data_IF_528124879320
#
_entry.id   IF_528124879320
#
_cell.length_a   1.000
_cell.length_b   1.000
_cell.length_c   1.000
_cell.angle_alpha   90.00
_cell.angle_beta   90.00
_cell.angle_gamma   90.00
#
_symmetry.space_group_name_H-M   'P 1'
#
loop_
_entity.id
_entity.type
_entity.pdbx_description
1 polymer ?
#
# COMPACT_ATOMS: atom_id res chain seq x y z
N UNK A 1 -29.47 26.44 13.04
CA UNK A 1 -30.28 24.97 11.99
C UNK A 1 -30.20 24.24 11.89
N UNK A 2 -31.69 23.91 12.63
CA UNK A 2 -32.29 22.14 12.44
C UNK A 2 -31.73 21.64 11.39
N UNK A 3 -31.77 20.48 10.69
CA UNK A 3 -31.06 19.50 9.64
C UNK A 3 -32.34 20.01 8.30
N UNK A 4 -33.53 20.03 8.82
CA UNK A 4 -34.91 20.09 8.19
C UNK A 4 -34.75 20.99 6.94
N UNK A 5 -33.86 22.33 6.98
CA UNK A 5 -34.12 23.51 5.80
C UNK A 5 -33.16 23.56 5.27
N UNK A 6 -32.21 23.12 4.95
CA UNK A 6 -31.11 23.05 3.85
C UNK A 6 -31.57 22.90 2.54
N UNK A 7 -31.35 24.23 2.11
CA UNK A 7 -31.86 24.77 0.74
C UNK A 7 -33.47 25.28 0.45
N UNK A 8 -33.41 25.36 1.47
CA UNK A 8 -34.97 26.22 1.80
C UNK A 8 -34.58 27.91 0.82
N UNK A 9 -35.84 28.45 0.11
CA UNK A 9 -35.77 29.77 -0.84
C UNK A 9 -35.96 30.29 0.26
N UNK A 10 -35.92 31.84 0.73
CA UNK A 10 -36.26 32.50 1.55
C UNK A 10 -35.97 33.99 1.12
N UNK A 11 -36.82 35.04 1.96
CA UNK A 11 -36.03 36.45 2.31
C UNK A 11 -35.17 36.85 3.02
N UNK A 12 -34.22 37.42 3.49
CA UNK A 12 -33.39 37.70 3.84
C UNK A 12 -33.78 39.56 3.87
N UNK A 13 -33.72 39.26 5.71
CA UNK A 13 -33.40 41.25 6.31
C UNK A 13 -32.31 40.96 7.42
N UNK A 14 -31.41 42.26 7.34
CA UNK A 14 -30.36 42.46 7.83
C UNK A 14 -31.29 43.59 9.15
N UNK A 15 -30.75 43.69 10.48
CA UNK A 15 -31.00 44.68 11.35
C UNK A 15 -29.82 45.25 11.72
N UNK A 16 -29.81 46.17 12.60
CA UNK A 16 -28.86 47.24 12.16
C UNK A 16 -27.27 46.75 13.45
N UNK A 17 -27.71 45.34 14.03
CA UNK A 17 -26.66 44.72 14.89
C UNK A 17 -25.88 43.58 14.01
N UNK A 18 -26.31 43.63 12.80
CA UNK A 18 -25.17 43.05 12.01
C UNK A 18 -25.62 41.31 12.00
N UNK A 19 -26.86 41.19 12.45
CA UNK A 19 -27.79 39.84 12.15
C UNK A 19 -28.50 39.78 11.38
N UNK A 20 -28.47 38.41 10.59
CA UNK A 20 -29.51 38.24 9.21
C UNK A 20 -30.53 37.00 9.70
N UNK A 21 -31.38 37.78 9.55
CA UNK A 21 -32.85 36.98 9.46
C UNK A 21 -33.25 36.30 8.02
N UNK A 22 -33.65 35.46 8.06
CA UNK A 22 -34.99 34.75 7.24
C UNK A 22 -35.72 34.82 7.06
N UNK A 23 -36.66 34.62 6.50
CA UNK A 23 -38.76 34.05 6.34
C UNK A 23 -38.91 33.09 5.16
N UNK A 24 -39.17 32.19 5.68
CA UNK A 24 -39.31 31.10 4.38
C UNK A 24 -40.81 31.19 3.95
N UNK A 25 -41.75 31.18 3.17
CA UNK A 25 -42.79 31.25 2.89
C UNK A 25 -43.86 31.09 3.52
N UNK A 26 -43.87 29.91 3.98
CA UNK A 26 -44.60 29.28 5.03
C UNK A 26 -44.54 29.29 6.80
N UNK A 27 -43.04 29.86 7.09
CA UNK A 27 -42.97 30.07 8.23
C UNK A 27 -43.49 31.79 8.75
N UNK A 28 -44.25 31.42 10.07
CA UNK A 28 -44.74 32.63 11.13
C UNK A 28 -43.76 33.60 11.66
N UNK A 29 -42.47 32.62 11.74
CA UNK A 29 -41.24 33.59 12.55
C UNK A 29 -39.90 33.75 11.64
N UNK A 30 -39.43 34.57 12.10
CA UNK A 30 -37.95 35.25 11.56
C UNK A 30 -36.99 33.78 11.90
N UNK A 31 -35.95 33.29 10.93
CA UNK A 31 -35.04 32.42 11.41
C UNK A 31 -33.54 33.07 11.73
N UNK A 32 -33.31 33.70 13.15
CA UNK A 32 -31.90 33.89 13.29
C UNK A 32 -30.85 33.30 12.27
N UNK A 33 -30.19 33.48 11.22
CA UNK A 33 -29.02 32.98 10.82
C UNK A 33 -27.34 33.10 11.41
N UNK A 34 -26.90 32.04 11.63
CA UNK A 34 -25.53 32.83 12.21
C UNK A 34 -24.61 31.86 11.46
N UNK A 35 -23.05 32.52 11.49
CA UNK A 35 -22.26 31.91 10.41
C UNK A 35 -22.03 30.60 11.01
N UNK A 36 -21.65 29.54 9.67
CA UNK A 36 -21.42 27.98 10.45
C UNK A 36 -20.18 27.89 9.20
N UNK A 37 -19.58 26.64 10.44
CA UNK A 37 -17.83 26.36 9.90
C UNK A 37 -18.11 24.97 8.98
N UNK A 38 -17.29 25.16 7.82
CA UNK A 38 -16.68 23.82 7.14
C UNK A 38 -15.53 23.67 7.60
N UNK A 39 -15.06 22.77 7.11
CA UNK A 39 -14.07 21.59 7.50
C UNK A 39 -13.40 21.25 6.20
N UNK A 40 -12.39 21.61 5.73
CA UNK A 40 -11.17 20.82 4.94
C UNK A 40 -10.63 19.61 5.85
N UNK A 41 -11.05 18.38 5.35
CA UNK A 41 -10.50 16.68 6.30
C UNK A 41 -9.58 16.10 5.07
N UNK A 42 -8.69 16.17 5.58
CA UNK A 42 -7.88 15.04 4.57
C UNK A 42 -7.82 13.68 5.24
N UNK A 43 -8.16 12.43 4.47
CA UNK A 43 -7.71 11.16 5.15
C UNK A 43 -6.49 10.41 5.20
N UNK A 44 -6.46 10.05 6.36
CA UNK A 44 -4.75 9.30 6.78
C UNK A 44 -5.32 8.05 7.51
N UNK A 45 -4.48 6.88 7.17
CA UNK A 45 -4.78 5.75 8.42
C UNK A 45 -4.30 5.84 9.48
N UNK A 46 -4.71 5.69 10.39
CA UNK A 46 -4.14 5.34 12.03
C UNK A 46 -3.20 4.22 12.04
N UNK A 47 -2.03 4.90 12.45
CA UNK A 47 -1.47 3.65 13.16
C UNK A 47 -1.13 2.50 13.61
N UNK A 48 -1.64 2.97 14.94
CA UNK A 48 -2.48 1.67 16.03
C UNK A 48 -3.72 1.25 15.61
N UNK A 49 -4.78 1.47 14.61
CA UNK A 49 -6.10 1.19 14.71
C UNK A 49 -6.13 0.62 13.33
N UNK A 50 -5.40 1.16 12.60
CA UNK A 50 -5.43 0.66 10.97
C UNK A 50 -7.00 0.84 10.04
N UNK A 51 -7.46 1.81 10.85
CA UNK A 51 -8.66 2.93 10.62
C UNK A 51 -8.63 3.98 9.94
N UNK A 52 -9.69 4.18 8.83
CA UNK A 52 -9.58 5.58 8.19
C UNK A 52 -9.61 6.76 9.50
N UNK A 53 -8.84 7.65 9.38
CA UNK A 53 -8.43 8.82 10.53
C UNK A 53 -8.53 10.02 9.57
N UNK A 54 -9.43 10.74 10.00
CA UNK A 54 -10.16 12.16 9.55
C UNK A 54 -9.22 13.39 10.34
N UNK A 55 -8.36 14.21 9.43
CA UNK A 55 -7.40 15.27 10.07
C UNK A 55 -7.92 16.71 9.33
N UNK A 56 -8.37 17.55 10.04
CA UNK A 56 -8.74 18.94 9.89
C UNK A 56 -7.34 19.89 9.80
N UNK A 57 -7.47 19.80 8.13
CA UNK A 57 -6.46 20.74 7.37
C UNK A 57 -6.77 22.51 7.90
N UNK A 58 -7.81 23.01 7.77
CA UNK A 58 -7.90 23.72 8.14
C UNK A 58 -10.07 24.67 7.90
N UNK A 59 -10.02 25.52 8.37
CA UNK A 59 -12.04 25.97 8.93
C UNK A 59 -12.16 27.07 7.58
N UNK A 60 -13.21 26.93 7.18
CA UNK A 60 -14.10 27.95 6.55
C UNK A 60 -15.40 28.54 7.30
N UNK A 61 -15.64 29.62 7.53
CA UNK A 61 -16.40 29.78 8.31
C UNK A 61 -17.17 31.26 7.43
N UNK A 62 -18.75 31.13 7.69
CA UNK A 62 -19.28 31.92 6.94
C UNK A 62 -20.57 31.96 6.77
N UNK A 63 -21.70 32.42 6.67
CA UNK A 63 -23.20 32.17 6.49
C UNK A 63 -23.42 31.80 5.82
N UNK A 64 -24.45 30.36 5.86
CA UNK A 64 -24.97 29.37 4.80
C UNK A 64 -25.81 29.86 4.34
N UNK A 65 -25.61 31.17 3.49
CA UNK A 65 -27.00 31.75 2.60
C UNK A 65 -26.15 32.02 0.77
N UNK A 66 -27.04 32.03 0.31
CA UNK A 66 -26.47 32.20 -1.43
C UNK A 66 -27.98 33.06 -2.04
N UNK A 67 -27.28 33.76 -2.70
CA UNK A 67 -28.63 34.62 -3.77
C UNK A 67 -29.27 33.30 -4.57
N UNK A 68 -30.64 33.40 -4.48
CA UNK A 68 -31.50 32.30 -4.88
C UNK A 68 -32.04 32.62 -6.22
N UNK A 69 -32.02 34.02 -6.50
CA UNK A 69 -32.95 34.35 -7.64
C UNK A 69 -32.81 34.03 -9.32
N UNK A 70 -31.81 33.27 -9.10
CA UNK A 70 -30.67 32.39 -10.59
C UNK A 70 -29.73 30.96 -9.87
N UNK A 71 -29.92 30.26 -10.26
CA UNK A 71 -29.29 29.07 -10.15
C UNK A 71 -28.92 28.19 -11.27
N UNK A 72 -27.78 27.63 -11.46
CA UNK A 72 -27.30 26.96 -12.60
C UNK A 72 -28.18 25.60 -12.78
N UNK A 73 -28.20 24.41 -13.52
CA UNK A 73 -28.76 23.33 -13.38
C UNK A 73 -27.99 22.32 -12.57
N UNK A 74 -27.00 22.49 -12.76
CA UNK A 74 -25.79 21.63 -12.02
C UNK A 74 -26.06 22.09 -10.33
N UNK A 75 -25.50 23.24 -10.24
CA UNK A 75 -26.01 23.52 -8.32
C UNK A 75 -27.50 23.45 -8.26
N UNK A 76 -28.72 22.82 -9.09
CA UNK A 76 -29.89 22.70 -8.33
C UNK A 76 -29.89 21.59 -7.99
N UNK A 77 -28.87 20.45 -8.22
CA UNK A 77 -28.79 19.23 -8.64
C UNK A 77 -29.65 18.85 -6.92
N UNK A 78 -30.61 17.63 -6.58
CA UNK A 78 -31.10 16.95 -5.45
C UNK A 78 -32.13 18.24 -5.04
N UNK A 79 -32.00 19.69 -5.42
CA UNK A 79 -33.16 20.38 -4.79
C UNK A 79 -34.48 20.50 -5.33
N UNK A 80 -35.42 20.64 -4.59
CA UNK A 80 -36.69 20.90 -5.05
C UNK A 80 -37.52 22.06 -4.70
N UNK A 81 -38.17 22.35 -6.24
CA UNK A 81 -38.82 23.83 -5.95
C UNK A 81 -40.50 23.83 -6.52
N UNK A 82 -41.27 24.96 -5.99
CA UNK A 82 -42.72 24.58 -6.40
C UNK A 82 -43.23 25.57 -7.65
N UNK A 83 -42.28 26.50 -7.98
CA UNK A 83 -41.95 27.17 -9.33
C UNK A 83 -40.46 27.55 -10.00
N UNK A 84 -40.63 27.05 -10.95
CA UNK A 84 -39.43 27.42 -11.30
C UNK A 84 -39.51 28.08 -12.99
N UNK A 85 -38.44 29.49 -13.40
CA UNK A 85 -38.51 29.17 -15.01
C UNK A 85 -36.88 28.74 -15.26
N UNK A 86 -37.31 27.92 -16.39
CA UNK A 86 -36.15 26.89 -16.94
C UNK A 86 -35.83 27.43 -18.25
N UNK A 87 -34.92 28.12 -18.07
CA UNK A 87 -33.74 28.53 -19.78
C UNK A 87 -32.88 27.28 -20.05
N UNK A 88 -33.56 26.52 -20.70
CA UNK A 88 -32.45 25.30 -21.40
C UNK A 88 -31.92 25.51 -22.67
N UNK A 89 -31.97 26.07 -23.36
CA UNK A 89 -31.55 26.81 -24.75
C UNK A 89 -29.96 26.23 -24.94
N UNK A 90 -29.18 26.59 -23.64
CA UNK A 90 -27.47 25.83 -23.78
C UNK A 90 -27.49 25.05 -23.02
N UNK A 91 -28.34 23.74 -22.90
CA UNK A 91 -28.33 22.59 -22.38
C UNK A 91 -27.32 21.82 -23.15
N UNK A 92 -26.02 21.34 -23.10
CA UNK A 92 -25.10 21.01 -23.73
C UNK A 92 -25.01 19.60 -23.56
N UNK A 93 -25.07 19.22 -21.95
CA UNK A 93 -25.03 17.42 -21.56
C UNK A 93 -26.18 17.31 -21.39
N UNK A 94 -25.78 15.69 -21.70
CA UNK A 94 -26.80 14.60 -21.49
C UNK A 94 -27.57 14.65 -20.23
N UNK A 95 -28.61 13.98 -20.04
CA UNK A 95 -29.56 14.67 -18.71
C UNK A 95 -30.11 16.01 -18.46
N UNK A 96 -28.93 16.87 -18.77
CA UNK A 96 -29.11 18.85 -18.31
C UNK A 96 -30.69 18.78 -17.99
N UNK A 97 -31.30 18.92 -19.07
CA UNK A 97 -32.72 19.19 -19.29
C UNK A 97 -33.75 18.68 -18.27
N UNK A 98 -33.21 17.04 -17.90
CA UNK A 98 -34.01 16.01 -17.48
C UNK A 98 -34.14 16.33 -15.81
N UNK A 99 -32.84 17.00 -15.36
CA UNK A 99 -32.31 17.80 -14.24
C UNK A 99 -33.27 18.76 -13.57
N UNK A 100 -32.92 19.73 -14.47
CA UNK A 100 -33.71 20.89 -14.61
C UNK A 100 -35.30 20.85 -14.24
N UNK A 101 -36.09 19.74 -15.05
CA UNK A 101 -37.77 20.10 -15.21
C UNK A 101 -37.40 18.83 -13.82
N UNK A 102 -36.78 18.03 -13.45
CA UNK A 102 -37.49 17.26 -12.29
C UNK A 102 -37.03 18.27 -11.00
N UNK A 103 -36.63 19.26 -11.17
CA UNK A 103 -36.22 20.26 -10.14
C UNK A 103 -37.91 20.68 -8.92
N UNK A 104 -39.02 20.84 -10.42
CA UNK A 104 -40.44 20.74 -10.05
C UNK A 104 -40.97 20.52 -9.69
N UNK A 105 -42.16 20.08 -8.48
CA UNK A 105 -43.05 19.40 -8.27
C UNK A 105 -44.13 19.45 -9.02
N UNK A 106 -44.40 19.82 -9.50
CA UNK A 106 -45.54 20.01 -10.65
C UNK A 106 -45.31 20.66 -12.21
N UNK A 107 -45.88 20.34 -13.22
CA UNK A 107 -45.97 20.48 -14.35
C UNK A 107 -46.60 22.10 -14.52
N UNK A 108 -47.52 22.58 -13.59
CA UNK A 108 -47.79 23.87 -13.91
C UNK A 108 -46.83 24.95 -13.15
N UNK A 109 -46.12 24.33 -12.60
CA UNK A 109 -44.91 25.32 -11.69
C UNK A 109 -43.71 25.33 -12.67
N UNK A 110 -43.57 24.60 -13.84
CA UNK A 110 -42.66 25.15 -14.65
C UNK A 110 -43.17 26.05 -15.56
N UNK A 111 -42.23 27.24 -15.92
CA UNK A 111 -42.34 27.60 -16.91
C UNK A 111 -40.99 27.87 -17.53
N UNK A 112 -41.25 27.50 -19.24
CA UNK A 112 -39.79 27.49 -19.96
C UNK A 112 -39.56 28.64 -20.39
N UNK A 113 -38.33 29.31 -20.28
CA UNK A 113 -38.26 30.86 -21.33
C UNK A 113 -37.97 30.78 -22.69
N UNK A 114 -37.56 29.45 -22.91
CA UNK A 114 -37.68 29.06 -24.26
C UNK A 114 -37.33 28.04 -25.30
N UNK A 115 -38.17 27.36 -26.18
CA UNK A 115 -38.23 26.36 -26.77
C UNK A 115 -37.60 25.21 -26.28
N UNK A 116 -37.78 24.10 -25.93
CA UNK A 116 -36.67 22.71 -25.60
C UNK A 116 -36.57 22.12 -26.81
N UNK A 117 -35.12 22.00 -27.16
CA UNK A 117 -35.19 21.25 -28.57
C UNK A 117 -35.08 19.89 -28.27
N UNK A 118 -36.13 18.46 -29.35
CA UNK A 118 -35.98 17.32 -28.65
C UNK A 118 -34.62 16.77 -29.00
N UNK A 119 -33.98 17.54 -29.71
CA UNK A 119 -32.34 16.74 -29.45
C UNK A 119 -31.45 17.21 -28.30
N UNK A 120 -32.23 18.32 -27.74
CA UNK A 120 -31.26 18.62 -26.17
C UNK A 120 -31.94 17.57 -24.99
N UNK A 121 -33.14 16.55 -25.24
CA UNK A 121 -33.35 15.45 -25.01
C UNK A 121 -32.59 14.17 -25.03
N UNK A 122 -31.34 14.32 -25.00
CA UNK A 122 -30.81 12.75 -24.69
C UNK A 122 -30.16 12.16 -23.28
N UNK A 123 -30.99 10.86 -23.39
CA UNK A 123 -31.05 9.72 -22.80
C UNK A 123 -29.60 9.16 -23.28
N UNK A 124 -28.55 9.16 -22.39
CA UNK A 124 -27.19 8.11 -22.61
C UNK A 124 -27.65 6.54 -22.48
N UNK A 125 -26.97 6.32 -23.86
CA UNK A 125 -27.64 4.91 -24.17
C UNK A 125 -26.48 3.58 -23.03
N UNK A 126 -25.82 4.26 -22.08
CA UNK A 126 -24.96 3.42 -21.56
C UNK A 126 -26.42 3.54 -20.83
N UNK A 127 -26.12 4.67 -19.74
CA UNK A 127 -27.16 4.33 -18.65
C UNK A 127 -29.10 3.51 -18.84
N UNK A 128 -29.41 3.95 -20.13
CA UNK A 128 -30.45 3.12 -20.72
C UNK A 128 -30.11 1.69 -20.52
N UNK A 129 -29.21 1.09 -21.01
CA UNK A 129 -29.03 -0.30 -21.03
C UNK A 129 -29.06 -0.99 -19.63
N UNK A 130 -27.87 -0.07 -19.08
CA UNK A 130 -27.88 -0.69 -17.70
C UNK A 130 -29.29 -0.12 -17.28
N UNK A 131 -30.12 0.44 -16.75
CA UNK A 131 -31.24 0.51 -16.05
C UNK A 131 -32.24 -0.82 -16.68
N UNK A 132 -32.71 -0.89 -18.69
CA UNK A 132 -32.85 -2.10 -18.10
C UNK A 132 -32.28 -3.34 -18.33
N UNK A 133 -31.43 -3.68 -17.68
CA UNK A 133 -30.48 -4.65 -17.79
C UNK A 133 -30.40 -4.84 -15.84
N UNK A 134 -30.22 -3.80 -15.46
CA UNK A 134 -30.60 -4.08 -13.56
C UNK A 134 -32.07 -4.39 -13.50
N UNK A 135 -33.62 -3.89 -14.13
CA UNK A 135 -34.49 -4.18 -14.44
C UNK A 135 -34.59 -5.59 -14.70
N UNK A 136 -34.40 -5.80 -15.36
CA UNK A 136 -34.33 -7.55 -16.09
C UNK A 136 -33.66 -8.56 -14.65
N UNK A 137 -32.66 -8.18 -14.32
CA UNK A 137 -31.77 -8.84 -13.58
C UNK A 137 -31.72 -8.27 -11.54
N UNK A 138 -33.18 -8.33 -11.55
CA UNK A 138 -33.39 -7.53 -10.11
C UNK A 138 -32.09 -8.57 -9.18
N UNK A 139 -31.36 -8.09 -8.34
CA UNK A 139 -30.87 -9.15 -7.50
C UNK A 139 -31.70 -9.75 -6.15
N UNK A 140 -32.11 -11.05 -6.12
CA UNK A 140 -32.11 -11.74 -5.41
C UNK A 140 -32.12 -12.19 -4.06
N UNK A 141 -32.44 -12.46 -3.19
CA UNK A 141 -31.74 -12.75 -2.38
C UNK A 141 -31.04 -14.43 -2.32
N UNK A 142 -31.53 -15.22 -3.42
CA UNK A 142 -31.05 -16.50 -4.32
C UNK A 142 -29.41 -15.54 -4.80
N UNK A 143 -29.10 -15.07 -5.43
CA UNK A 143 -27.82 -14.20 -6.05
C UNK A 143 -27.26 -13.54 -5.05
N UNK A 144 -28.04 -12.73 -3.92
CA UNK A 144 -27.12 -12.72 -2.48
C UNK A 144 -26.22 -13.84 -2.62
N UNK A 145 -27.69 -14.81 -1.27
CA UNK A 145 -26.36 -16.14 -1.16
C UNK A 145 -25.26 -16.80 -2.22
N UNK A 146 -25.79 -16.93 -3.33
CA UNK A 146 -24.50 -17.56 -4.06
C UNK A 146 -23.45 -16.93 -4.17
N UNK A 147 -23.26 -15.61 -4.09
CA UNK A 147 -22.55 -14.17 -4.35
C UNK A 147 -21.39 -14.24 -3.01
N UNK A 148 -22.42 -14.35 -1.89
CA UNK A 148 -21.82 -15.23 -0.45
C UNK A 148 -21.00 -16.11 -0.56
N UNK A 149 -21.23 -17.14 -1.32
CA UNK A 149 -20.84 -17.97 -1.13
C UNK A 149 -19.62 -18.27 -1.61
N UNK A 150 -20.09 -17.50 -3.33
CA UNK A 150 -18.55 -17.80 -4.09
C UNK A 150 -17.28 -16.78 -3.86
N UNK A 151 -17.96 -15.68 -3.10
CA UNK A 151 -16.76 -14.96 -2.37
C UNK A 151 -16.18 -15.69 -1.49
N UNK A 152 -17.01 -16.64 -0.39
CA UNK A 152 -16.24 -16.95 0.86
C UNK A 152 -15.19 -18.70 0.24
N UNK A 153 -15.97 -19.29 -0.75
CA UNK A 153 -15.49 -20.09 -1.95
C UNK A 153 -14.00 -19.82 -2.10
N UNK A 154 -13.72 -18.35 -2.41
CA UNK A 154 -12.26 -17.90 -3.45
C UNK A 154 -11.31 -16.99 -2.40
N UNK A 155 -11.88 -17.10 -1.22
CA UNK A 155 -11.13 -16.59 0.17
C UNK A 155 -10.39 -18.01 0.88
N UNK A 156 -11.47 -18.84 0.72
CA UNK A 156 -10.69 -20.11 1.16
C UNK A 156 -9.84 -20.92 0.37
N UNK A 157 -9.96 -20.95 -1.03
CA UNK A 157 -9.20 -21.35 -2.09
C UNK A 157 -7.87 -20.43 -1.90
N UNK A 158 -7.80 -19.30 -1.75
CA UNK A 158 -7.12 -18.76 -1.59
C UNK A 158 -5.70 -18.33 -0.82
N UNK A 159 -6.41 -18.82 0.48
CA UNK A 159 -6.17 -19.35 1.58
C UNK A 159 -4.33 -20.50 1.40
N UNK A 160 -5.03 -21.48 1.04
CA UNK A 160 -4.26 -22.55 0.63
C UNK A 160 -3.96 -21.95 -1.00
N UNK A 161 -3.47 -21.27 -1.86
CA UNK A 161 -2.46 -21.13 -2.65
C UNK A 161 -1.47 -20.23 -2.53
N UNK A 162 -0.03 -21.32 -2.54
CA UNK A 162 1.22 -20.60 -2.28
C UNK A 162 1.85 -20.55 -3.49
N UNK A 163 1.46 -19.92 -4.52
CA UNK A 163 1.64 -19.75 -6.25
C UNK A 163 2.56 -18.58 -5.86
N UNK A 164 2.63 -17.26 -5.17
CA UNK A 164 3.50 -16.36 -5.09
C UNK A 164 4.64 -16.69 -4.38
N UNK A 165 4.44 -17.32 -3.32
CA UNK A 165 5.76 -18.09 -2.55
C UNK A 165 6.55 -18.87 -3.03
N UNK A 166 5.35 -19.75 -4.31
CA UNK A 166 6.45 -20.81 -4.84
C UNK A 166 7.20 -19.91 -6.21
N UNK A 167 6.50 -18.86 -6.66
CA UNK A 167 7.33 -18.10 -7.57
C UNK A 167 8.47 -17.37 -7.32
N UNK A 168 8.27 -17.06 -5.97
CA UNK A 168 10.00 -16.02 -5.27
C UNK A 168 10.80 -17.05 -5.05
N UNK A 169 10.87 -18.08 -4.67
CA UNK A 169 11.16 -19.55 -4.44
C UNK A 169 11.96 -19.68 -5.92
N UNK A 170 11.16 -20.16 -6.61
CA UNK A 170 11.65 -20.33 -8.14
C UNK A 170 12.92 -19.11 -9.00
N UNK A 171 12.42 -17.79 -8.71
CA UNK A 171 13.30 -16.52 -8.87
C UNK A 171 14.42 -17.12 -8.13
N UNK A 172 14.47 -17.08 -7.10
CA UNK A 172 15.91 -16.99 -6.30
C UNK A 172 16.46 -18.14 -6.56
N UNK A 173 16.10 -20.01 -6.76
CA UNK A 173 16.58 -21.11 -7.12
C UNK A 173 17.15 -20.40 -8.77
N UNK A 174 16.76 -20.13 -9.62
CA UNK A 174 17.06 -19.59 -10.75
C UNK A 174 18.32 -18.24 -10.76
N UNK A 175 18.31 -17.23 -9.71
CA UNK A 175 19.33 -17.07 -9.52
C UNK A 175 20.15 -17.40 -8.82
N UNK A 176 20.85 -18.76 -8.32
CA UNK A 176 21.27 -19.39 -7.55
C UNK A 176 22.01 -20.15 -8.50
N UNK A 177 21.51 -20.80 -9.65
CA UNK A 177 21.68 -21.62 -10.86
C UNK A 177 22.59 -20.73 -11.49
N UNK A 178 21.99 -19.48 -12.21
CA UNK A 178 22.73 -18.61 -13.00
C UNK A 178 23.72 -17.71 -12.69
N UNK A 179 23.96 -17.78 -11.05
CA UNK A 179 25.20 -16.69 -10.74
C UNK A 179 25.87 -17.78 -9.36
N UNK A 180 26.07 -18.78 -9.39
CA UNK A 180 26.94 -20.26 -9.21
C UNK A 180 27.91 -19.47 -8.65
N UNK A 181 29.07 -19.37 -9.40
CA UNK A 181 29.56 -18.69 -8.87
C UNK A 181 30.24 -17.40 -7.84
N UNK A 182 28.93 -16.82 -7.61
CA UNK A 182 28.69 -15.28 -7.21
C UNK A 182 28.07 -15.29 -5.85
N UNK A 183 27.07 -16.49 -5.71
CA UNK A 183 26.25 -16.62 -4.26
C UNK A 183 27.12 -17.61 -3.92
N UNK A 184 27.13 -17.92 -2.11
CA UNK A 184 27.78 -18.66 -1.16
C UNK A 184 27.36 -20.32 -1.47
N UNK A 185 27.93 -20.94 -1.22
CA UNK A 185 27.57 -22.41 -1.46
C UNK A 185 27.01 -22.80 0.22
N UNK A 186 27.34 -22.74 1.10
CA UNK A 186 26.54 -22.49 2.49
C UNK A 186 25.18 -22.02 1.80
N UNK A 187 25.26 -20.94 1.47
CA UNK A 187 23.45 -20.05 1.05
C UNK A 187 22.87 -21.01 0.17
N UNK A 188 23.08 -21.35 -0.87
CA UNK A 188 22.88 -22.37 -1.55
C UNK A 188 22.18 -23.56 -1.20
N UNK A 189 23.06 -24.59 -0.04
CA UNK A 189 22.69 -25.33 0.50
C UNK A 189 21.37 -25.17 1.54
N UNK A 190 21.26 -24.27 2.45
CA UNK A 190 20.36 -23.97 3.48
C UNK A 190 19.33 -23.56 2.67
N UNK A 191 19.28 -22.54 1.60
CA UNK A 191 17.88 -22.07 0.26
C UNK A 191 17.52 -24.04 0.16
N UNK A 192 18.32 -24.43 -0.53
CA UNK A 192 17.75 -25.75 -1.47
C UNK A 192 17.44 -26.56 0.18
N UNK A 193 17.50 -26.95 1.03
CA UNK A 193 17.09 -27.38 2.16
C UNK A 193 15.65 -26.77 2.42
N UNK A 194 15.98 -25.62 2.64
CA UNK A 194 14.15 -24.69 2.92
C UNK A 194 13.10 -25.30 2.17
N UNK A 195 13.65 -24.65 0.68
CA UNK A 195 13.24 -25.21 -0.69
C UNK A 195 12.49 -26.62 -0.69
N UNK A 196 13.34 -27.96 -0.02
CA UNK A 196 12.36 -29.19 0.12
C UNK A 196 11.55 -29.35 1.29
N UNK A 197 12.00 -28.78 2.50
CA UNK A 197 10.87 -28.63 3.28
C UNK A 197 9.64 -27.87 2.92
N UNK A 198 9.63 -26.61 2.93
CA UNK A 198 8.14 -26.08 2.10
C UNK A 198 8.12 -26.68 1.17
N UNK A 199 8.33 -26.94 0.25
CA UNK A 199 7.91 -28.41 -1.00
C UNK A 199 6.79 -29.53 -0.25
N UNK A 200 7.32 -30.54 0.73
CA UNK A 200 7.20 -31.75 1.30
C UNK A 200 6.20 -30.80 2.75
N UNK A 201 6.23 -30.22 3.64
CA UNK A 201 5.59 -29.63 4.35
C UNK A 201 4.55 -28.54 4.51
N UNK A 202 4.37 -27.72 3.06
CA UNK A 202 3.54 -27.01 2.58
C UNK A 202 2.81 -27.24 1.67
N UNK A 203 3.63 -26.93 0.00
CA UNK A 203 2.98 -26.79 -1.24
C UNK A 203 2.90 -28.48 -1.44
N UNK A 204 3.16 -29.34 -1.02
CA UNK A 204 2.50 -30.71 -1.01
C UNK A 204 0.94 -31.23 -0.27
N UNK A 205 1.04 -30.63 0.94
CA UNK A 205 0.14 -31.04 1.67
C UNK A 205 -1.14 -29.83 0.92
N UNK A 206 -1.13 -28.17 0.30
CA UNK A 206 -2.04 -27.39 0.25
C UNK A 206 -2.69 -28.15 -1.18
N UNK A 207 -1.36 -28.80 -2.27
CA UNK A 207 -2.77 -29.26 -3.12
C UNK A 207 -3.12 -30.17 -3.27
N UNK A 208 -2.82 -31.13 -1.69
CA UNK A 208 -3.82 -32.10 -1.51
C UNK A 208 -5.06 -31.74 -1.22
N UNK A 209 -5.32 -30.49 -0.31
CA UNK A 209 -6.39 -30.01 0.09
C UNK A 209 -7.16 -29.49 -1.22
N UNK A 210 -6.90 -29.30 -2.03
CA UNK A 210 -7.60 -28.71 -3.19
C UNK A 210 -8.58 -29.24 -3.87
N UNK A 211 -8.95 -30.89 -4.02
CA UNK A 211 -9.53 -31.83 -4.26
C UNK A 211 -10.67 -31.76 -2.71
N UNK A 212 -9.96 -31.80 -1.94
CA UNK A 212 -11.30 -31.68 -0.43
C UNK A 212 -11.76 -30.86 -0.62
N UNK A 213 -11.61 -29.41 -1.15
CA UNK A 213 -12.57 -28.41 -0.54
C UNK A 213 -13.83 -28.28 -1.51
N UNK A 214 -13.41 -29.00 -3.07
CA UNK A 214 -14.88 -29.36 -3.42
C UNK A 214 -15.67 -29.95 -2.69
N UNK A 215 -15.66 -30.88 -2.34
CA UNK A 215 -16.25 -31.82 -1.28
C UNK A 215 -17.28 -30.65 -0.17
N UNK A 216 -16.46 -29.75 0.58
CA UNK A 216 -17.19 -29.08 1.03
C UNK A 216 -17.56 -28.12 0.81
N UNK A 217 -17.64 -27.19 -0.59
CA UNK A 217 -18.31 -26.65 -1.17
C UNK A 217 -19.67 -27.28 -2.10
N UNK A 218 -19.71 -28.25 -2.21
CA UNK A 218 -20.71 -28.70 -2.17
C UNK A 218 -22.08 -28.78 -1.32
N UNK A 219 -21.81 -28.91 -0.52
CA UNK A 219 -22.41 -28.70 0.77
C UNK A 219 -23.64 -27.00 0.72
N UNK A 220 -25.22 -26.85 0.82
CA UNK A 220 -26.37 -26.21 0.90
C UNK A 220 -25.29 -24.92 1.81
N UNK A 221 -24.79 -25.14 3.11
CA UNK A 221 -24.87 -24.21 3.99
C UNK A 221 -23.41 -23.07 3.17
N UNK A 222 -23.34 -21.71 3.62
CA UNK A 222 -22.30 -21.09 3.57
C UNK A 222 -20.89 -21.06 4.07
N UNK A 223 -19.88 -21.40 3.42
CA UNK A 223 -18.42 -22.06 3.97
C UNK A 223 -18.34 -21.32 6.03
N UNK A 224 -18.87 -20.42 5.89
CA UNK A 224 -18.51 -19.97 7.00
C UNK A 224 -19.48 -20.03 8.38
N UNK A 225 -20.68 -21.25 7.73
CA UNK A 225 -21.67 -21.69 8.37
C UNK A 225 -21.44 -23.41 8.40
N UNK A 226 -20.63 -23.75 8.02
CA UNK A 226 -20.05 -25.35 7.74
C UNK A 226 -19.42 -25.85 8.40
N UNK A 227 -19.79 -26.27 9.90
CA UNK A 227 -19.19 -26.70 10.60
C UNK A 227 -17.57 -27.15 10.14
N UNK A 228 -18.26 -28.35 9.82
CA UNK A 228 -17.38 -29.17 8.72
C UNK A 228 -15.88 -29.08 8.47
N UNK A 229 -16.23 -28.04 7.32
CA UNK A 229 -15.21 -27.18 6.61
C UNK A 229 -14.25 -26.19 8.34
N UNK A 230 -14.83 -25.08 8.85
CA UNK A 230 -14.47 -24.61 9.79
C UNK A 230 -13.76 -25.10 10.97
N UNK A 231 -13.60 -26.32 11.28
CA UNK A 231 -13.12 -27.17 12.17
C UNK A 231 -11.98 -28.28 11.16
N UNK A 232 -11.83 -27.94 9.91
CA UNK A 232 -10.66 -28.58 8.89
C UNK A 232 -10.20 -27.35 8.77
N UNK A 233 -10.53 -26.13 8.43
CA UNK A 233 -9.79 -24.76 8.93
C UNK A 233 -9.16 -24.63 9.41
N UNK A 234 -9.77 -24.88 10.96
CA UNK A 234 -8.90 -24.55 12.34
C UNK A 234 -7.55 -25.58 12.44
N UNK A 235 -7.71 -27.32 12.20
CA UNK A 235 -6.86 -27.82 12.15
C UNK A 235 -5.50 -27.50 11.06
N UNK A 236 -6.17 -27.34 10.13
CA UNK A 236 -5.09 -26.21 8.74
C UNK A 236 -4.54 -25.11 9.32
N UNK A 237 -5.31 -24.43 9.63
CA UNK A 237 -4.57 -23.03 10.61
C UNK A 237 -3.69 -23.25 11.59
N UNK A 238 -3.87 -24.08 12.81
CA UNK A 238 -3.09 -24.63 13.30
C UNK A 238 -1.41 -24.84 12.99
N UNK A 239 -1.71 -25.92 11.94
CA UNK A 239 -0.64 -27.00 11.43
C UNK A 239 0.29 -25.42 10.64
N UNK A 240 -0.20 -24.75 9.86
CA UNK A 240 0.59 -23.77 8.75
C UNK A 240 0.59 -22.68 9.53
N UNK A 241 -0.11 -21.89 10.69
CA UNK A 241 0.54 -20.92 11.40
C UNK A 241 1.62 -21.15 11.76
N UNK A 242 2.05 -22.45 12.74
CA UNK A 242 2.98 -23.18 13.02
C UNK A 242 4.43 -23.02 12.37
N UNK A 243 4.07 -23.69 11.03
CA UNK A 243 5.42 -23.93 10.29
C UNK A 243 5.81 -22.59 9.53
N UNK A 244 4.89 -21.89 9.63
CA UNK A 244 5.20 -20.24 8.77
C UNK A 244 6.18 -19.66 9.50
N UNK A 245 5.64 -19.53 11.01
CA UNK A 245 6.03 -18.66 12.01
C UNK A 245 7.15 -18.89 12.60
N UNK A 246 6.93 -20.04 13.03
CA UNK A 246 7.96 -20.95 13.79
C UNK A 246 9.27 -21.46 13.56
N UNK A 247 9.25 -21.71 12.04
CA UNK A 247 10.00 -23.11 11.24
C UNK A 247 10.68 -21.75 9.61
N UNK A 248 9.82 -21.90 9.40
CA UNK A 248 9.85 -21.08 7.98
C UNK A 248 10.86 -19.53 8.00
N UNK A 249 10.28 -18.42 8.90
CA UNK A 249 10.83 -17.25 9.54
C UNK A 249 11.99 -17.16 9.48
N UNK A 250 12.56 -18.31 10.77
CA UNK A 250 14.27 -18.64 10.94
C UNK A 250 14.69 -19.47 9.97
N UNK A 251 14.29 -20.00 9.31
CA UNK A 251 15.37 -20.76 7.96
C UNK A 251 15.44 -19.51 7.02
N UNK A 252 14.37 -18.86 6.92
CA UNK A 252 14.60 -17.62 6.07
C UNK A 252 15.58 -16.60 6.28
N UNK A 253 15.73 -15.84 7.52
CA UNK A 253 16.72 -14.73 8.03
C UNK A 253 18.24 -15.62 7.87
N UNK A 254 18.23 -17.40 8.06
CA UNK A 254 19.65 -17.41 7.80
C UNK A 254 20.14 -18.04 6.54
N UNK A 255 19.37 -17.26 5.51
CA UNK A 255 20.29 -18.04 4.30
C UNK A 255 21.07 -16.37 3.95
N UNK A 256 22.12 -17.08 4.31
CA UNK A 256 23.25 -16.36 3.43
C UNK A 256 23.46 -15.80 2.12
N UNK A 257 23.37 -14.39 1.77
CA UNK A 257 23.68 -13.83 0.30
C UNK A 257 24.78 -13.08 0.38
N UNK A 258 25.98 -13.66 -0.34
CA UNK A 258 27.35 -13.27 -0.58
C UNK A 258 27.38 -13.62 -1.81
N UNK A 259 27.59 -12.06 -2.36
CA UNK A 259 27.79 -11.81 -3.63
C UNK A 259 28.48 -10.56 -3.84
N UNK A 260 29.74 -10.78 -5.22
CA UNK A 260 30.54 -9.53 -5.37
C UNK A 260 29.13 -8.23 -6.59
N UNK A 261 28.30 -9.23 -7.02
CA UNK A 261 27.32 -8.55 -8.06
C UNK A 261 26.50 -7.75 -7.29
N UNK A 262 26.46 -6.54 -7.08
CA UNK A 262 25.73 -5.55 -6.49
C UNK A 262 23.88 -6.04 -7.33
N UNK A 263 23.90 -6.00 -8.60
CA UNK A 263 22.63 -6.01 -9.14
C UNK A 263 22.01 -7.62 -8.20
N UNK A 264 22.57 -8.76 -8.50
CA UNK A 264 21.94 -9.94 -8.19
C UNK A 264 22.07 -9.80 -6.72
N UNK A 265 22.70 -9.38 -5.67
CA UNK A 265 22.71 -9.01 -4.64
C UNK A 265 21.34 -8.67 -3.83
N UNK A 266 20.48 -7.16 -4.53
CA UNK A 266 19.18 -6.76 -4.52
C UNK A 266 18.43 -7.88 -5.03
N UNK A 267 18.52 -8.06 -6.31
CA UNK A 267 17.37 -9.07 -6.59
C UNK A 267 17.16 -10.05 -5.98
N UNK A 268 17.78 -10.80 -5.12
CA UNK A 268 18.41 -12.08 -4.29
C UNK A 268 17.67 -11.42 -3.27
N UNK A 269 18.50 -10.66 -2.54
CA UNK A 269 17.35 -9.54 -1.39
C UNK A 269 15.54 -9.19 -1.69
N UNK A 270 15.43 -9.08 -3.02
CA UNK A 270 14.10 -8.61 -2.91
C UNK A 270 13.16 -10.31 -3.04
N UNK A 271 13.77 -11.29 -3.67
CA UNK A 271 12.82 -12.41 -3.56
C UNK A 271 12.99 -12.83 -2.20
N UNK A 272 13.86 -12.69 -1.17
CA UNK A 272 13.71 -13.19 -0.27
C UNK A 272 12.98 -12.40 0.76
N UNK A 273 13.13 -10.70 1.01
CA UNK A 273 12.17 -10.03 1.04
C UNK A 273 10.45 -10.02 0.89
N UNK A 274 10.08 -10.73 -0.42
CA UNK A 274 8.69 -10.65 -0.78
C UNK A 274 8.27 -12.20 -0.36
N UNK A 275 9.28 -13.01 -0.30
CA UNK A 275 8.95 -14.42 0.72
C UNK A 275 8.78 -14.24 1.90
N UNK A 276 9.33 -13.29 2.49
CA UNK A 276 9.37 -13.32 4.04
C UNK A 276 7.40 -12.33 4.38
N UNK A 277 7.62 -11.59 3.19
CA UNK A 277 6.32 -11.07 3.34
C UNK A 277 5.21 -11.94 2.94
N UNK A 278 5.30 -12.84 1.88
CA UNK A 278 4.19 -13.38 1.81
C UNK A 278 3.86 -15.24 2.74
N UNK A 279 5.10 -14.94 3.66
CA UNK A 279 4.88 -16.01 4.99
C UNK A 279 4.46 -15.59 6.11
N UNK A 280 4.35 -13.84 5.86
CA UNK A 280 4.16 -13.07 7.27
C UNK A 280 2.31 -12.99 7.14
N UNK A 281 1.93 -12.78 5.87
CA UNK A 281 0.58 -12.19 5.76
C UNK A 281 -0.19 -13.76 5.46
N UNK A 282 0.44 -14.90 4.77
CA UNK A 282 -0.04 -16.21 5.50
C UNK A 282 -0.24 -17.22 6.30
N UNK A 283 1.04 -16.77 7.07
CA UNK A 283 0.64 -16.66 8.89
C UNK A 283 -0.38 -15.87 9.40
N UNK A 284 -0.44 -14.76 9.37
CA UNK A 284 -1.80 -14.05 9.75
C UNK A 284 -3.13 -14.49 9.35
N UNK A 285 -3.47 -14.85 8.13
CA UNK A 285 -4.79 -15.62 7.63
C UNK A 285 -5.28 -16.75 7.88
N UNK A 286 -3.81 -17.65 8.39
CA UNK A 286 -4.13 -19.03 8.87
C UNK A 286 -4.14 -18.93 10.31
N UNK A 287 -3.69 -17.83 11.07
CA UNK A 287 -3.93 -17.93 12.35
C UNK A 287 -5.38 -17.25 12.62
N UNK A 288 -6.06 -16.45 11.84
CA UNK A 288 -7.37 -16.16 11.88
C UNK A 288 -8.49 -17.10 11.57
N UNK A 289 -7.99 -17.96 10.97
CA UNK A 289 -8.91 -19.23 10.74
C UNK A 289 -8.90 -19.77 12.16
N UNK A 290 -7.95 -20.12 12.91
CA UNK A 290 -7.72 -21.14 14.42
C UNK A 290 -9.05 -20.80 15.70
N UNK A 291 -9.34 -19.51 14.92
CA UNK A 291 -10.82 -19.22 16.19
C UNK A 291 -12.32 -19.55 15.68
N UNK A 292 -12.34 -20.34 13.98
CA UNK A 292 -13.12 -20.64 13.23
C UNK A 292 -12.91 -19.40 12.32
N UNK A 293 -13.82 -20.52 10.96
CA UNK A 293 -13.31 -19.27 9.59
C UNK A 293 -14.34 -18.27 9.74
N UNK A 294 -14.70 -17.26 9.10
CA UNK A 294 -15.39 -15.89 9.10
C UNK A 294 -14.51 -15.45 7.68
N UNK A 295 -15.49 -14.88 6.95
CA UNK A 295 -15.25 -14.32 5.86
C UNK A 295 -14.39 -12.61 6.38
N UNK A 296 -15.41 -12.07 7.06
CA UNK A 296 -14.57 -10.45 7.67
C UNK A 296 -13.54 -10.19 8.34
N UNK A 297 -13.33 -11.34 8.74
CA UNK A 297 -12.02 -11.57 10.29
C UNK A 297 -10.74 -12.51 9.02
N UNK A 298 -11.28 -13.01 8.22
CA UNK A 298 -9.93 -13.55 6.94
C UNK A 298 -9.51 -12.04 6.29
N UNK A 299 -10.48 -11.21 5.90
CA UNK A 299 -9.85 -10.14 4.86
C UNK A 299 -9.31 -9.13 5.96
N UNK A 300 -10.06 -8.75 6.62
CA UNK A 300 -8.85 -7.86 7.78
C UNK A 300 -7.63 -8.60 8.40
N UNK A 301 -7.77 -9.49 9.07
CA UNK A 301 -6.97 -9.80 9.20
C UNK A 301 -5.09 -10.04 7.49
N UNK A 302 -6.00 -10.28 6.54
CA UNK A 302 -5.26 -10.38 5.47
C UNK A 302 -4.83 -8.70 4.99
N UNK A 303 -5.54 -7.68 5.19
CA UNK A 303 -5.37 -6.46 4.64
C UNK A 303 -4.37 -5.98 6.16
N UNK A 304 -5.10 -6.14 7.33
CA UNK A 304 -4.03 -5.57 8.41
C UNK A 304 -2.50 -6.06 8.12
N UNK A 305 -2.05 -7.14 7.94
CA UNK A 305 -0.47 -7.72 7.81
C UNK A 305 -0.39 -7.39 6.52
N UNK A 306 -1.02 -7.18 5.22
CA UNK A 306 -0.82 -6.35 4.00
C UNK A 306 0.24 -4.52 4.23
N UNK A 307 -0.81 -3.82 5.42
CA UNK A 307 -0.60 -2.53 5.62
C UNK A 307 0.64 -2.30 6.56
N UNK A 308 0.74 -3.36 7.55
CA UNK A 308 1.88 -3.67 8.19
C UNK A 308 3.18 -3.70 7.85
N UNK A 309 3.20 -4.59 6.77
CA UNK A 309 4.34 -4.58 5.87
C UNK A 309 4.39 -3.80 4.81
N UNK A 310 3.98 -2.66 4.72
CA UNK A 310 3.89 -1.37 3.69
C UNK A 310 4.79 -0.85 4.45
N UNK A 311 4.56 -0.03 5.95
CA UNK A 311 4.72 0.63 6.52
C UNK A 311 6.48 0.37 6.97
N UNK A 312 6.41 -0.82 7.28
CA UNK A 312 8.05 -1.35 7.22
C UNK A 312 9.32 -1.03 6.46
N UNK A 313 8.66 -0.69 4.91
CA UNK A 313 9.83 -0.68 3.82
C UNK A 313 10.33 0.81 3.69
N UNK A 314 10.56 1.62 4.86
CA UNK A 314 11.28 2.43 5.36
C UNK A 314 13.11 2.41 5.87
N UNK A 315 13.20 1.59 6.53
CA UNK A 315 14.66 1.21 7.05
C UNK A 315 15.50 -0.01 6.64
N UNK A 316 14.91 -1.21 5.89
CA UNK A 316 16.63 -2.35 5.24
C UNK A 316 16.95 -1.31 4.63
N UNK A 317 18.13 -0.76 5.64
CA UNK A 317 19.44 -0.08 4.96
C UNK A 317 20.07 -1.28 4.09
N UNK A 318 21.00 -0.98 3.29
CA UNK A 318 21.81 -1.65 2.19
C UNK A 318 23.12 -2.29 2.89
N UNK A 319 23.57 -2.05 4.11
CA UNK A 319 24.34 -2.45 4.69
C UNK A 319 25.04 -3.57 4.34
N UNK A 320 26.93 -4.03 4.03
CA UNK A 320 26.72 -5.22 4.39
C UNK A 320 26.29 -5.96 5.26
N UNK A 321 25.66 -7.09 5.97
CA UNK A 321 25.97 -7.72 7.21
C UNK A 321 27.04 -8.89 7.24
N UNK A 322 27.62 -8.69 8.39
CA UNK A 322 28.59 -10.06 8.76
C UNK A 322 27.88 -11.00 8.66
N UNK A 323 28.12 -11.91 8.62
CA UNK A 323 27.46 -13.72 8.62
C UNK A 323 27.35 -13.68 9.58
N UNK A 324 26.48 -14.53 10.01
CA UNK A 324 26.32 -14.40 12.04
C UNK A 324 27.20 -15.68 12.60
N UNK A 325 27.87 -16.69 11.83
CA UNK A 325 28.94 -17.57 11.76
C UNK A 325 30.53 -17.08 11.46
N UNK A 326 30.63 -15.99 11.45
CA UNK A 326 31.89 -15.94 11.26
C UNK A 326 32.77 -15.95 12.01
N UNK A 327 33.92 -16.76 12.13
CA UNK A 327 34.79 -17.03 13.15
C UNK A 327 35.52 -15.95 13.69
N UNK A 328 36.25 -14.77 13.36
CA UNK A 328 36.57 -13.49 12.76
C UNK A 328 35.67 -12.20 12.36
N UNK A 329 34.70 -11.60 13.61
CA UNK A 329 33.61 -10.50 12.60
C UNK A 329 34.39 -9.24 12.31
N UNK A 330 35.28 -8.82 13.53
CA UNK A 330 36.36 -7.79 13.05
C UNK A 330 37.18 -7.62 11.91
N UNK A 331 37.76 -9.09 12.00
CA UNK A 331 38.45 -9.21 10.82
C UNK A 331 37.79 -9.25 9.81
N UNK A 332 36.82 -9.88 9.18
CA UNK A 332 36.09 -9.79 8.12
C UNK A 332 35.59 -8.79 7.92
N UNK A 333 34.71 -7.57 8.73
CA UNK A 333 34.63 -5.95 8.52
C UNK A 333 35.86 -5.49 8.02
N UNK A 334 37.18 -5.74 8.76
CA UNK A 334 38.16 -4.84 8.20
C UNK A 334 38.85 -5.45 6.94
N UNK A 335 38.53 -6.53 6.31
CA UNK A 335 39.11 -7.02 5.20
C UNK A 335 38.01 -6.46 4.03
N UNK A 336 37.11 -6.28 4.68
CA UNK A 336 35.90 -5.75 3.49
C UNK A 336 36.03 -4.23 3.52
N UNK A 337 36.38 -3.60 4.45
CA UNK A 337 36.90 -2.15 4.21
C UNK A 337 38.29 -1.72 3.62
N UNK A 338 39.15 -2.71 4.13
CA UNK A 338 40.41 -2.36 2.93
C UNK A 338 40.27 -3.46 1.20
N UNK A 339 39.55 -4.06 1.53
CA UNK A 339 38.76 -4.51 -0.09
C UNK A 339 38.40 -3.27 -0.61
N UNK A 340 37.60 -2.09 0.09
CA UNK A 340 36.65 -1.71 -0.38
C UNK A 340 37.60 0.05 -0.97
N UNK A 341 38.63 -0.25 -0.10
CA UNK A 341 39.61 1.12 0.21
C UNK A 341 40.75 0.96 -1.21
N UNK A 342 41.11 -0.71 -1.62
CA UNK A 342 42.07 -1.00 -2.45
C UNK A 342 41.37 -0.94 -3.92
N UNK A 343 40.28 -1.10 -3.77
CA UNK A 343 39.00 -1.00 -5.15
C UNK A 343 39.19 0.16 -6.09
N UNK A 344 38.52 0.98 -5.01
CA UNK A 344 38.72 2.59 -4.96
C UNK A 344 40.53 2.94 -5.58
N UNK A 345 41.06 2.50 -4.63
CA UNK A 345 42.45 3.51 -5.09
C UNK A 345 42.69 2.97 -6.67
N UNK A 346 42.67 1.68 -7.07
CA UNK A 346 43.32 1.11 -8.17
C UNK A 346 41.93 0.51 -9.27
N UNK A 347 40.82 1.40 -9.11
CA UNK A 347 39.35 1.69 -10.02
C UNK A 347 39.87 0.35 -10.59
N UNK A 348 39.52 -0.58 -9.56
CA UNK A 348 38.90 -1.65 -10.04
C UNK A 348 37.14 -2.46 -9.22
N UNK A 349 37.33 -3.70 -9.84
CA UNK A 349 35.85 -4.20 -9.44
C UNK A 349 36.27 -4.82 -8.29
N UNK A 350 35.19 -4.90 -6.81
CA UNK A 350 35.63 -5.42 -5.23
C UNK A 350 36.20 -6.85 -5.24
N UNK A 351 35.89 -7.79 -6.47
CA UNK A 351 36.41 -9.40 -6.71
C UNK A 351 37.68 -8.94 -7.36
N UNK A 352 38.04 -8.13 -8.68
CA UNK A 352 39.44 -8.05 -8.47
C UNK A 352 40.01 -7.82 -7.69
N UNK A 353 40.14 -7.39 -6.33
CA UNK A 353 41.23 -6.97 -5.32
C UNK A 353 41.02 -8.19 -4.62
N UNK A 354 39.85 -8.71 -4.24
CA UNK A 354 39.72 -9.59 -3.20
C UNK A 354 38.62 -10.43 -3.16
N UNK A 355 38.12 -11.62 -3.49
CA UNK A 355 36.37 -12.15 -4.23
C UNK A 355 36.19 -12.29 -2.62
N UNK A 356 35.02 -12.23 -2.59
CA UNK A 356 34.11 -12.16 -0.97
C UNK A 356 34.19 -13.72 -0.42
N UNK A 357 34.83 -14.59 -1.33
CA UNK A 357 35.35 -16.21 -1.00
C UNK A 357 36.60 -16.26 -0.18
N UNK A 358 37.14 -15.56 -0.86
CA UNK A 358 38.91 -15.37 -0.34
C UNK A 358 38.29 -14.53 0.92
N UNK A 359 37.85 -13.78 1.26
CA UNK A 359 37.67 -12.86 2.37
C UNK A 359 37.11 -14.00 3.52
N UNK A 360 35.81 -14.66 3.31
CA UNK A 360 35.36 -15.17 4.18
C UNK A 360 36.57 -16.63 4.46
N UNK A 361 37.21 -17.41 3.68
CA UNK A 361 38.35 -18.33 4.16
C UNK A 361 39.60 -17.80 4.65
N UNK A 362 39.64 -16.33 4.39
CA UNK A 362 40.59 -16.22 5.15
C UNK A 362 40.84 -15.59 6.33
N UNK A 363 39.69 -15.26 6.76
CA UNK A 363 38.86 -15.09 8.29
C UNK A 363 38.54 -16.74 8.73
N UNK A 364 38.09 -17.92 8.22
CA UNK A 364 38.22 -19.13 8.71
C UNK A 364 39.96 -19.60 9.13
N UNK A 365 40.88 -19.42 7.55
CA UNK A 365 42.07 -20.24 8.25
C UNK A 365 42.92 -19.52 8.58
N UNK A 366 42.96 -17.94 9.40
CA UNK A 366 44.14 -17.00 8.97
C UNK A 366 45.16 -17.44 8.88
N UNK A 367 45.56 -17.29 7.59
CA UNK A 367 46.79 -17.27 7.23
C UNK A 367 48.07 -16.25 7.58
N UNK A 368 48.65 -16.53 8.05
CA UNK A 368 50.35 -16.31 8.46
C UNK A 368 51.45 -15.80 7.77
N UNK A 369 51.58 -16.83 6.42
CA UNK A 369 52.43 -16.69 5.50
C UNK A 369 51.90 -17.14 3.89
N UNK A 370 53.14 -16.44 2.96
CA UNK A 370 52.24 -16.19 1.62
C UNK A 370 52.42 -17.92 0.84
N UNK A 371 52.75 -19.15 1.70
CA UNK A 371 52.49 -20.20 1.42
C UNK A 371 50.40 -20.24 1.64
N UNK A 372 50.35 -20.38 3.19
CA UNK A 372 49.22 -20.60 3.57
C UNK A 372 48.01 -19.69 2.59
N UNK A 373 48.69 -18.17 2.33
CA UNK A 373 47.54 -17.39 1.37
C UNK A 373 47.13 -17.92 0.06
N UNK A 374 48.42 -18.46 -0.69
CA UNK A 374 48.14 -19.62 -1.89
C UNK A 374 47.03 -20.11 -1.81
N UNK A 375 47.36 -21.00 -1.05
CA UNK A 375 46.26 -22.36 -0.68
C UNK A 375 44.30 -21.52 -0.93
N UNK A 376 44.17 -20.55 -0.67
CA UNK A 376 42.80 -19.85 -0.34
C UNK A 376 42.65 -19.52 -2.11
N UNK A 377 41.15 -20.19 -2.18
CA UNK A 377 40.72 -19.85 -3.35
C UNK A 377 40.59 -18.35 -3.67
N UNK A 378 41.19 -18.24 -5.04
CA UNK A 378 40.65 -16.87 -5.37
C UNK A 378 41.80 -15.99 -5.16
N UNK A 379 43.36 -16.28 -4.49
CA UNK A 379 44.33 -15.83 -4.59
C UNK A 379 45.31 -16.56 -5.50
N UNK A 380 45.48 -16.21 -6.33
CA UNK A 380 46.28 -16.37 -7.50
C UNK A 380 47.78 -15.66 -7.55
N UNK A 381 48.99 -16.38 -8.63
CA UNK A 381 50.64 -15.69 -8.21
C UNK A 381 50.03 -14.17 -8.34
N UNK A 382 49.45 -13.80 -9.37
CA UNK A 382 49.48 -12.00 -9.38
C UNK A 382 49.04 -11.26 -8.14
N UNK A 383 47.81 -11.86 -7.41
CA UNK A 383 47.47 -11.19 -6.35
C UNK A 383 48.08 -11.34 -5.04
N UNK A 384 48.67 -12.49 -5.38
CA UNK A 384 49.69 -12.63 -3.67
C UNK A 384 51.18 -11.81 -4.24
N UNK A 385 51.70 -11.47 -5.32
CA UNK A 385 52.21 -10.31 -5.22
C UNK A 385 52.17 -9.15 -4.89
N UNK A 386 50.64 -8.56 -5.65
CA UNK A 386 50.04 -7.37 -4.96
C UNK A 386 49.92 -7.28 -3.80
N UNK A 387 49.09 -8.03 -3.16
CA UNK A 387 48.37 -8.13 -1.96
C UNK A 387 48.67 -8.87 -0.71
N UNK A 388 49.70 -9.87 -1.07
CA UNK A 388 50.00 -10.66 -0.36
C UNK A 388 51.08 -9.92 0.97
N UNK A 389 51.78 -8.98 1.14
CA UNK A 389 52.17 -8.38 2.08
C UNK A 389 50.74 -7.91 2.71
N UNK A 390 49.95 -7.04 2.36
CA UNK A 390 49.27 -6.32 2.85
C UNK A 390 47.93 -7.00 3.59
N UNK A 391 47.61 -8.69 3.19
CA UNK A 391 46.56 -9.64 3.74
C UNK A 391 47.64 -10.47 4.43
N UNK A 392 48.61 -10.42 4.97
CA UNK A 392 49.44 -11.40 6.06
C UNK A 392 49.47 -10.09 6.91
N UNK A 393 49.56 -8.98 6.60
CA UNK A 393 49.92 -7.77 7.86
C UNK A 393 48.81 -7.25 7.62
N UNK A 394 47.38 -7.57 8.12
CA UNK A 394 46.31 -7.03 8.36
C UNK A 394 46.50 -6.00 9.15
N UNK A 395 46.57 -4.67 9.17
CA UNK A 395 47.34 -3.88 9.36
C UNK A 395 46.79 -3.15 10.91
N UNK A 396 47.92 -2.93 11.88
CA UNK A 396 48.05 -1.86 12.71
C UNK A 396 48.02 -0.27 12.53
N UNK A 397 47.35 -0.10 11.17
CA UNK A 397 47.17 0.96 10.76
C UNK A 397 46.41 1.54 9.99
N UNK A 398 45.03 1.92 10.60
CA UNK A 398 44.31 2.96 9.66
C UNK A 398 44.61 4.09 10.84
N UNK A 399 45.48 5.36 10.14
CA UNK A 399 45.73 6.40 10.71
C UNK A 399 44.04 7.06 10.83
N UNK A 400 43.79 8.02 11.85
CA UNK A 400 42.17 8.37 11.92
C UNK A 400 41.59 9.89 11.03
N UNK A 401 42.35 9.71 9.81
CA UNK A 401 41.90 10.86 9.42
C UNK A 401 41.27 10.36 7.88
N UNK A 402 40.83 9.37 7.79
CA UNK A 402 39.48 8.85 6.97
C UNK A 402 38.08 8.87 7.82
N UNK A 403 38.10 9.15 8.75
CA UNK A 403 36.83 9.12 9.22
C UNK A 403 36.25 10.35 9.08
N UNK A 404 36.33 11.08 8.38
CA UNK A 404 35.78 12.63 8.23
C UNK A 404 35.01 12.49 7.02
N UNK A 405 34.73 11.57 6.27
CA UNK A 405 33.86 11.49 4.66
C UNK A 405 33.31 10.49 5.08
N UNK A 406 32.80 9.64 6.58
CA UNK A 406 31.43 9.03 6.28
C UNK A 406 30.24 9.57 6.68
N UNK A 407 28.87 9.96 6.19
CA UNK A 407 27.85 10.38 6.52
C UNK A 407 27.78 9.91 7.97
N UNK A 408 27.59 10.64 8.81
CA UNK A 408 27.08 10.47 9.82
C UNK A 408 25.74 9.82 10.50
N UNK A 409 25.37 8.53 11.40
CA UNK A 409 23.93 8.31 11.37
C UNK A 409 23.60 9.29 12.25
N UNK A 410 22.19 9.58 11.59
CA UNK A 410 21.08 10.78 12.00
C UNK A 410 20.73 9.59 13.32
N UNK A 411 21.47 10.65 14.87
CA UNK A 411 20.79 10.18 16.10
C UNK A 411 18.96 10.28 15.99
N UNK A 412 18.49 9.12 16.22
CA UNK A 412 17.51 9.40 17.12
C UNK A 412 17.39 10.21 18.21
N UNK A 413 16.60 11.28 17.87
CA UNK A 413 15.68 11.95 18.92
C UNK A 413 14.93 11.44 20.08
N UNK A 414 15.60 10.54 21.17
CA UNK A 414 14.79 10.55 22.54
C UNK A 414 14.17 11.69 23.06
N UNK A 415 12.83 11.55 23.18
CA UNK A 415 12.42 12.46 23.48
C UNK A 415 12.82 13.12 25.45
N UNK A 416 12.25 14.01 25.39
CA UNK A 416 12.79 15.00 27.13
C UNK A 416 11.94 16.24 26.81
N UNK A 417 11.31 15.68 28.05
CA UNK A 417 10.24 16.75 28.12
C UNK A 417 11.13 18.18 28.79
N UNK A 418 10.88 19.55 28.58
CA UNK A 418 11.21 20.62 29.64
C UNK A 418 10.59 21.99 28.51
N UNK A 419 9.58 21.97 29.36
CA UNK A 419 9.12 23.98 29.34
C UNK A 419 9.40 25.28 28.57
N UNK A 420 8.44 25.77 28.82
CA UNK A 420 8.04 27.19 27.94
C UNK A 420 9.65 28.68 28.52
N UNK A 421 9.62 29.33 27.71
CA UNK A 421 8.73 30.15 27.64
C UNK A 421 9.42 31.29 26.54
N UNK A 422 8.13 31.62 26.14
CA UNK A 422 8.20 33.20 25.49
C UNK A 422 8.57 33.56 23.81
N UNK A 423 7.47 34.45 22.89
CA UNK A 423 7.81 35.30 21.77
C UNK A 423 8.65 36.43 21.79
N UNK A 424 9.31 36.90 20.60
CA UNK A 424 8.36 38.17 19.99
C UNK A 424 7.41 38.19 18.53
N UNK A 425 7.01 38.65 17.98
CA UNK A 425 6.01 38.97 16.84
C UNK A 425 7.13 39.56 15.68
N UNK A 426 6.25 39.08 14.18
CA UNK A 426 6.93 39.90 13.33
C UNK A 426 5.72 40.17 12.65
N UNK A 427 6.01 41.98 12.11
CA UNK A 427 4.70 42.19 11.70
C UNK A 427 4.08 42.09 10.17
N UNK A 428 3.05 42.74 9.65
CA UNK A 428 2.44 42.66 8.61
C UNK A 428 2.88 43.45 7.70
N UNK A 429 3.10 43.93 6.19
CA UNK A 429 2.95 44.98 5.86
C UNK A 429 0.88 45.34 5.30
N UNK A 430 0.87 46.67 5.21
CA UNK A 430 -0.85 47.14 4.77
C UNK A 430 -0.35 47.47 3.48
N UNK A 431 -1.26 47.55 2.65
CA UNK A 431 -1.55 47.81 1.10
C UNK A 431 -1.20 47.63 -0.22
N UNK A 432 -2.35 46.94 -0.90
CA UNK A 432 -1.84 47.19 -2.39
C UNK A 432 -2.70 45.88 -3.36
N UNK A 433 -3.77 46.30 -3.98
CA UNK A 433 -4.26 45.97 -4.79
C UNK A 433 -4.36 44.61 -5.78
N UNK A 434 -5.87 44.17 -5.20
CA UNK A 434 -6.25 43.30 -6.10
C UNK A 434 -6.32 42.88 -7.43
N UNK A 435 -5.54 41.84 -7.87
CA UNK A 435 -5.47 42.15 -9.53
C UNK A 435 -6.53 40.40 -9.51
N UNK A 436 -7.53 40.54 -10.03
CA UNK A 436 -8.19 39.08 -10.99
C UNK A 436 -7.64 38.45 -11.22
N UNK A 437 -6.94 37.09 -10.66
CA UNK A 437 -6.15 35.64 -11.38
C UNK A 437 -7.31 34.88 -11.75
N UNK A 438 -7.93 34.69 -13.10
CA UNK A 438 -7.90 33.55 -13.67
C UNK A 438 -8.07 32.27 -13.19
N UNK A 439 -8.66 31.26 -12.83
CA UNK A 439 -8.02 29.74 -12.18
C UNK A 439 -8.50 29.29 -13.80
N UNK A 440 -7.53 28.90 -14.65
CA UNK A 440 -7.07 28.31 -15.66
C UNK A 440 -6.99 26.92 -14.90
N UNK A 441 -7.46 25.88 -15.63
CA UNK A 441 -7.09 24.03 -15.78
C UNK A 441 -6.91 23.41 -14.65
N UNK A 442 -8.68 22.81 -14.53
CA UNK A 442 -8.45 21.70 -13.91
C UNK A 442 -9.32 20.98 -15.66
N UNK A 443 -7.50 20.14 -16.10
CA UNK A 443 -7.77 19.18 -17.03
C UNK A 443 -7.25 17.93 -16.79
N UNK A 444 -8.36 17.05 -17.21
CA UNK A 444 -7.78 15.49 -17.27
C UNK A 444 -7.24 14.52 -16.72
N UNK A 445 -7.63 13.87 -15.40
CA UNK A 445 -7.35 12.37 -15.60
C UNK A 445 -8.69 11.50 -15.94
N UNK A 446 -8.70 10.93 -17.02
CA UNK A 446 -9.74 10.25 -17.20
C UNK A 446 -9.40 8.89 -16.54
N UNK A 447 -10.51 7.99 -15.94
CA UNK A 447 -10.67 6.80 -16.02
C UNK A 447 -10.07 6.14 -17.08
N UNK A 448 -8.62 5.05 -16.77
CA UNK A 448 -8.50 4.13 -17.51
C UNK A 448 -8.38 2.86 -17.00
N UNK A 449 -9.99 2.25 -16.94
CA UNK A 449 -10.12 0.92 -16.78
C UNK A 449 -9.71 0.41 -18.34
N UNK A 450 -8.64 -0.41 -18.26
CA UNK A 450 -8.17 -0.98 -19.18
C UNK A 450 -8.41 -2.58 -19.32
N UNK A 451 -9.63 -3.50 -20.06
CA UNK A 451 -10.21 -4.69 -19.64
C UNK A 451 -8.49 -5.78 -20.04
N UNK A 452 -8.71 -6.94 -19.67
CA UNK A 452 -8.37 -8.04 -20.53
C UNK A 452 -7.89 -8.63 -19.37
N UNK A 453 -8.53 -10.00 -18.82
CA UNK A 453 -8.65 -11.56 -19.75
C UNK A 453 -9.89 -12.22 -19.31
N UNK A 454 -10.87 -12.37 -19.82
CA UNK A 454 -11.51 -13.96 -20.19
C UNK A 454 -12.22 -14.35 -21.44
N UNK A 455 -11.32 -15.13 -22.22
CA UNK A 455 -11.39 -15.64 -23.22
C UNK A 455 -11.91 -17.21 -22.54
N UNK A 456 -12.86 -17.71 -23.45
CA UNK A 456 -13.23 -19.40 -23.88
C UNK A 456 -12.78 -20.32 -23.01
N UNK A 457 -13.76 -21.07 -22.02
CA UNK A 457 -14.21 -22.06 -22.61
C UNK A 457 -15.01 -22.34 -21.87
#
# INVERSE_FOLDING_TARGET
MTSRRKNAISTARSDAGDEIFVRCKDDREDIAVTPVEWQNIKYSIDEETKQIKEDVLGTFTQYPLKLAWAITIHKSQGLTFDRVIIDARSAFAHGQVYVALSRCRSFEGIVLSSRINPSSVKTDVVVKAYTEKTARNAPSEAHLRQSKREYQETLVRELFDFGAMNSHLQGLRRLFQEHSSALSADGLSQFNTLVAKIGAEVLSIAQKFAPQLHNYFSQPELPEQSESLRERLRKAGAYFSSKLNSEFLAELERIELITDDKAVLKRARQHLQNLEEEVLIKHACFLACQTGFSASVYTRAKTNAELDLREGKDVRSTAAEVPKDTPHPDLYTRLLEWRSVMAEELDRALHEVLPTRSVQEMVRLLPIDRASLKKIPGIGKGKLKRFGADLIGAPKKTSPQSRQNLPKPIRSRSASISTNPEKPSRRLPRNGTWQSVRSKGTSHISSRAGNSIYRSS
#
